data_IF_260989373323
#
_entry.id   IF_260989373323
#
_cell.length_a   1.000
_cell.length_b   1.000
_cell.length_c   1.000
_cell.angle_alpha   90.00
_cell.angle_beta   90.00
_cell.angle_gamma   90.00
#
_symmetry.space_group_name_H-M   'P 1'
#
loop_
_entity.id
_entity.type
_entity.pdbx_description
1 polymer ?
#
# COMPACT_ATOMS: atom_id res chain seq x y z
N UNK A 1 -39.46 39.11 2.60
CA UNK A 1 -39.36 37.56 2.57
C UNK A 1 -38.93 36.88 1.47
N UNK A 2 -38.65 35.87 0.83
CA UNK A 2 -37.38 34.94 1.58
C UNK A 2 -36.48 34.44 0.69
N UNK A 3 -35.59 34.16 0.78
CA UNK A 3 -34.03 33.31 0.72
C UNK A 3 -35.03 31.64 0.15
N UNK A 4 -34.10 31.16 -1.42
CA UNK A 4 -34.60 30.36 -1.73
C UNK A 4 -33.64 29.58 -1.98
N UNK A 5 -33.05 28.49 -0.65
CA UNK A 5 -31.65 27.39 -0.81
C UNK A 5 -31.86 26.18 -1.86
N UNK A 6 -30.35 26.06 -2.14
CA UNK A 6 -30.26 24.75 -2.64
C UNK A 6 -29.17 24.30 -2.42
N UNK A 7 -28.98 23.15 -1.19
CA UNK A 7 -27.58 22.36 -0.46
C UNK A 7 -26.79 21.66 -1.85
N UNK A 8 -25.72 22.09 -1.74
CA UNK A 8 -24.92 20.94 -2.50
C UNK A 8 -23.49 21.07 -1.44
N UNK A 9 -23.17 20.39 -0.92
CA UNK A 9 -21.87 19.93 -0.32
C UNK A 9 -21.20 19.12 -1.18
N UNK A 10 -19.99 19.80 -1.11
CA UNK A 10 -18.87 19.08 -1.90
C UNK A 10 -17.39 19.05 -0.62
N UNK A 11 -17.24 19.50 0.41
CA UNK A 11 -16.27 19.17 1.20
C UNK A 11 -15.02 17.83 0.47
N UNK A 12 -13.89 18.08 0.28
CA UNK A 12 -12.70 17.03 0.22
C UNK A 12 -12.18 17.19 -1.31
N UNK A 13 -11.93 17.95 -2.13
CA UNK A 13 -10.97 17.29 -3.59
C UNK A 13 -9.47 17.46 -2.77
N UNK A 14 -9.13 16.64 -2.16
CA UNK A 14 -7.70 15.73 -1.60
C UNK A 14 -7.17 15.76 -3.13
N UNK A 15 -6.69 16.55 -3.51
CA UNK A 15 -5.27 16.66 -4.16
C UNK A 15 -4.26 15.91 -3.77
N UNK A 16 -3.93 14.69 -4.38
CA UNK A 16 -3.07 13.98 -4.07
C UNK A 16 -1.61 14.61 -5.70
N UNK A 17 -1.37 15.49 -4.58
CA UNK A 17 0.13 16.02 -4.91
C UNK A 17 0.88 15.67 -4.50
N UNK A 18 1.94 14.94 -5.39
CA UNK A 18 3.00 14.45 -4.84
C UNK A 18 4.23 13.50 -5.90
N UNK A 19 5.18 14.12 -5.87
CA UNK A 19 6.49 13.59 -6.00
C UNK A 19 6.58 12.68 -7.76
N UNK A 20 7.21 14.05 -8.77
CA UNK A 20 8.09 13.74 -9.67
C UNK A 20 9.27 13.01 -9.14
N UNK A 21 9.49 11.79 -10.02
CA UNK A 21 11.23 11.90 -9.55
C UNK A 21 11.50 10.76 -10.65
N UNK A 22 12.30 10.68 -11.57
CA UNK A 22 12.94 9.49 -12.72
C UNK A 22 13.17 8.71 -12.23
N UNK A 23 13.35 7.59 -13.16
CA UNK A 23 13.58 6.07 -12.76
C UNK A 23 13.35 4.84 -14.40
N UNK A 24 14.32 4.74 -15.04
CA UNK A 24 14.45 3.66 -15.74
C UNK A 24 13.27 3.04 -16.72
N UNK A 25 12.98 3.35 -17.78
CA UNK A 25 12.79 3.07 -18.96
C UNK A 25 12.76 1.53 -19.03
N UNK A 26 11.67 0.80 -19.30
CA UNK A 26 11.28 -0.12 -19.53
C UNK A 26 9.87 -0.45 -19.64
N UNK A 27 9.69 -0.79 -21.11
CA UNK A 27 7.95 -0.94 -22.05
C UNK A 27 7.12 -1.90 -20.88
N UNK A 28 6.70 -1.87 -20.07
CA UNK A 28 5.67 -2.81 -19.32
C UNK A 28 5.05 -2.78 -17.99
N UNK A 29 4.38 -2.81 -17.62
CA UNK A 29 3.27 -2.06 -16.46
C UNK A 29 3.76 -0.86 -15.95
N UNK A 30 2.54 0.10 -15.72
CA UNK A 30 3.31 1.44 -15.65
C UNK A 30 2.56 1.44 -13.72
N UNK A 31 1.33 0.91 -13.67
CA UNK A 31 0.93 0.57 -12.48
C UNK A 31 0.58 -0.45 -11.55
N UNK A 32 1.36 -0.44 -10.29
CA UNK A 32 1.13 -1.85 -9.79
C UNK A 32 -0.02 -1.15 -8.75
N UNK A 33 -1.10 -2.24 -7.98
CA UNK A 33 -2.20 -2.08 -6.88
C UNK A 33 -1.19 -3.07 -5.75
N UNK A 34 -0.46 -2.39 -5.22
CA UNK A 34 -0.14 -2.15 -3.64
C UNK A 34 -0.88 -2.02 -2.59
N UNK A 35 -0.55 -3.00 -1.42
CA UNK A 35 -0.94 -3.14 0.21
C UNK A 35 0.54 -3.25 0.64
N UNK A 36 0.66 -2.60 1.81
CA UNK A 36 1.71 -2.59 2.95
C UNK A 36 1.51 -2.67 4.41
N UNK A 37 2.17 -3.36 5.28
CA UNK A 37 2.08 -3.41 6.35
C UNK A 37 3.63 -2.70 6.64
N UNK A 38 3.24 -1.03 7.48
CA UNK A 38 4.17 -0.72 8.35
C UNK A 38 4.59 -0.96 9.77
N UNK A 39 5.57 -1.60 10.10
CA UNK A 39 5.92 -2.20 11.55
C UNK A 39 7.08 -1.21 12.00
N UNK A 40 6.90 -0.55 12.95
CA UNK A 40 8.10 0.15 13.49
C UNK A 40 9.14 -0.97 14.30
N UNK A 41 7.90 -1.51 15.31
CA UNK A 41 8.13 -3.16 15.98
C UNK A 41 9.39 -4.07 15.09
N UNK A 42 9.90 -4.57 15.31
CA UNK A 42 10.10 -5.82 15.37
C UNK A 42 9.06 -7.15 15.80
N UNK A 43 8.87 -6.78 16.92
CA UNK A 43 7.95 -8.03 17.45
C UNK A 43 6.28 -7.79 17.08
N UNK A 44 5.67 -6.62 16.00
CA UNK A 44 4.58 -6.24 15.84
C UNK A 44 4.67 -7.08 14.17
N UNK A 45 5.85 -7.03 13.17
CA UNK A 45 6.16 -7.41 12.42
C UNK A 45 6.66 -9.36 12.30
N UNK A 46 6.95 -9.82 13.33
CA UNK A 46 7.14 -11.32 13.89
C UNK A 46 5.15 -11.57 13.87
N UNK A 47 4.54 -10.52 14.57
CA UNK A 47 3.30 -11.29 14.66
C UNK A 47 2.75 -11.06 13.29
N UNK A 48 2.61 -10.17 12.78
CA UNK A 48 2.09 -10.14 11.68
C UNK A 48 2.52 -10.92 10.85
N UNK A 49 3.65 -11.43 10.64
CA UNK A 49 4.37 -13.00 9.74
C UNK A 49 3.54 -13.82 10.19
N UNK A 50 3.43 -14.18 11.47
CA UNK A 50 3.00 -15.57 12.21
C UNK A 50 1.50 -15.37 11.80
N UNK A 51 0.43 -14.45 11.81
CA UNK A 51 -0.99 -14.15 11.21
C UNK A 51 -0.78 -15.00 9.67
N UNK A 52 0.13 -14.34 9.07
CA UNK A 52 0.08 -14.13 7.71
C UNK A 52 0.46 -15.69 7.31
N UNK A 53 1.63 -16.44 7.69
CA UNK A 53 1.61 -17.69 7.51
C UNK A 53 0.61 -18.65 8.23
N UNK A 54 -0.28 -18.59 9.39
CA UNK A 54 -1.16 -18.90 9.49
C UNK A 54 -2.83 -18.70 8.81
N UNK A 55 -2.46 -18.30 7.83
CA UNK A 55 -3.43 -18.07 6.57
C UNK A 55 -4.97 -16.53 6.52
N UNK A 56 -3.91 -15.64 7.65
CA UNK A 56 -5.02 -14.97 8.25
C UNK A 56 -4.63 -13.87 6.98
N UNK A 57 -5.92 -12.79 6.58
CA UNK A 57 -6.15 -11.94 5.46
C UNK A 57 -5.00 -10.63 5.78
N UNK A 58 -4.35 -10.32 4.51
CA UNK A 58 -3.26 -8.92 5.05
C UNK A 58 -3.58 -8.00 5.11
N UNK A 59 -4.99 -7.67 4.79
CA UNK A 59 -6.05 -6.42 5.30
C UNK A 59 -6.24 -6.29 6.48
N UNK A 60 -6.69 -7.61 7.67
CA UNK A 60 -6.85 -7.43 9.04
C UNK A 60 -5.64 -7.39 9.76
N UNK A 61 -4.22 -8.13 9.01
CA UNK A 61 -3.17 -7.43 9.73
C UNK A 61 -2.89 -6.34 9.51
N UNK A 62 -2.98 -6.05 8.37
CA UNK A 62 -2.52 -4.41 8.37
C UNK A 62 -3.11 -3.64 9.29
N UNK A 63 -4.94 -3.88 9.09
CA UNK A 63 -5.31 -3.37 9.97
C UNK A 63 -5.46 -3.43 11.74
N UNK A 64 -4.34 -4.35 12.03
CA UNK A 64 -4.31 -4.51 13.35
C UNK A 64 -2.68 -4.15 13.42
N UNK A 65 -2.11 -4.40 13.15
CA UNK A 65 -0.34 -3.95 13.02
C UNK A 65 0.21 -3.32 12.58
N UNK A 66 -0.37 -2.43 11.46
CA UNK A 66 -0.16 -1.24 10.62
C UNK A 66 -0.13 -0.23 11.08
N UNK A 67 1.29 0.65 11.01
CA UNK A 67 0.74 1.75 11.51
C UNK A 67 1.06 3.02 9.99
N UNK A 68 1.02 2.86 9.05
CA UNK A 68 0.72 3.24 7.98
C UNK A 68 -1.08 2.70 7.99
N UNK A 69 -1.28 3.08 7.14
CA UNK A 69 -2.83 3.20 5.90
C UNK A 69 -3.71 2.02 6.91
N UNK A 70 -2.99 1.75 8.05
CA UNK A 70 -4.20 0.83 9.08
C UNK A 70 -5.74 0.98 8.60
N UNK A 71 -6.35 1.66 8.76
CA UNK A 71 -7.78 2.16 8.20
C UNK A 71 -8.21 1.23 6.74
N UNK A 72 -6.76 1.61 6.07
CA UNK A 72 -7.22 0.86 4.63
C UNK A 72 -7.03 -0.75 4.31
N UNK A 73 -6.70 -1.31 5.44
CA UNK A 73 -5.64 -2.70 5.66
C UNK A 73 -4.68 -2.50 4.89
N UNK A 74 -3.66 -1.16 4.80
CA UNK A 74 -2.43 -1.04 3.83
C UNK A 74 -2.87 -0.84 3.02
N UNK A 75 -4.25 -0.90 2.38
CA UNK A 75 -3.82 -0.82 0.55
C UNK A 75 -3.33 0.52 0.23
N UNK A 76 -2.74 0.85 -0.29
CA UNK A 76 -1.86 1.82 -1.11
C UNK A 76 -2.68 1.97 -2.75
N UNK A 77 -2.95 1.07 -2.79
CA UNK A 77 -4.32 1.22 -4.29
C UNK A 77 -2.92 1.09 -5.11
N UNK A 78 -3.59 1.87 -7.03
CA UNK A 78 -2.42 1.63 -7.65
C UNK A 78 -1.63 2.68 -7.96
N UNK A 79 -0.34 2.53 -7.74
CA UNK A 79 0.74 3.00 -7.67
C UNK A 79 1.55 3.41 -9.33
N UNK A 80 2.13 4.27 -9.41
CA UNK A 80 2.43 4.43 -10.77
C UNK A 80 4.42 3.71 -10.23
N UNK A 81 4.87 3.55 -11.22
CA UNK A 81 6.38 3.08 -11.40
C UNK A 81 7.41 4.51 -11.20
N UNK A 82 7.82 4.83 -10.05
CA UNK A 82 8.54 5.98 -10.22
C UNK A 82 7.54 6.72 -8.92
N UNK A 83 6.69 6.21 -8.48
CA UNK A 83 6.40 7.08 -7.12
C UNK A 83 6.34 6.59 -6.06
N UNK A 84 6.81 5.25 -5.73
CA UNK A 84 7.15 4.52 -4.74
C UNK A 84 9.12 4.76 -4.20
N UNK A 85 9.26 4.81 -3.03
CA UNK A 85 10.50 3.83 -2.98
C UNK A 85 11.12 2.97 -3.46
N UNK A 86 12.66 3.30 -4.02
CA UNK A 86 13.51 2.33 -5.21
C UNK A 86 13.53 1.33 -4.53
N UNK A 87 13.61 0.81 -2.87
CA UNK A 87 13.92 -0.49 -2.63
C UNK A 87 12.42 -1.14 -2.31
N UNK A 88 11.45 -0.44 -1.91
CA UNK A 88 10.08 -0.97 -2.12
C UNK A 88 9.25 -1.18 -3.24
N UNK A 89 9.40 -0.17 -4.29
CA UNK A 89 8.88 -0.17 -5.77
C UNK A 89 9.80 -1.93 -6.34
N UNK A 90 11.24 -2.03 -6.09
CA UNK A 90 11.80 -2.86 -6.69
C UNK A 90 11.43 -4.18 -6.31
N UNK A 91 11.25 -4.62 -4.98
CA UNK A 91 10.36 -5.40 -4.40
C UNK A 91 9.31 -5.41 -4.47
N UNK A 92 8.21 -5.34 -4.68
CA UNK A 92 6.54 -4.80 -5.80
C UNK A 92 6.90 -5.46 -6.61
N UNK A 93 7.97 -5.00 -7.72
CA UNK A 93 8.01 -5.12 -9.15
C UNK A 93 8.49 -6.84 -8.82
N UNK A 94 9.44 -7.04 -8.54
CA UNK A 94 10.04 -8.53 -8.30
C UNK A 94 9.29 -9.89 -7.56
N UNK A 95 7.60 -8.96 -6.73
CA UNK A 95 7.04 -9.53 -6.61
C UNK A 95 5.48 -9.81 -7.93
N UNK A 96 5.39 -11.13 -7.71
CA UNK A 96 4.76 -11.44 -8.71
C UNK A 96 2.90 -11.34 -7.96
N UNK A 97 2.39 -9.80 -9.09
CA UNK A 97 0.78 -10.27 -8.51
C UNK A 97 -0.12 -11.25 -7.97
N UNK A 98 -0.46 -11.28 -6.95
CA UNK A 98 -0.96 -12.22 -6.05
C UNK A 98 -2.43 -12.23 -5.46
N UNK A 99 -2.92 -13.07 -4.90
CA UNK A 99 -4.31 -13.26 -4.82
C UNK A 99 -4.39 -13.08 -2.67
N UNK A 100 -5.36 -12.55 -2.43
CA UNK A 100 -5.16 -12.71 -0.69
C UNK A 100 -5.37 -14.35 -0.39
N UNK A 101 -5.79 -15.24 -1.42
CA UNK A 101 -5.51 -17.00 -0.95
C UNK A 101 -4.21 -17.55 -0.87
N UNK A 102 -3.33 -16.79 -1.20
CA UNK A 102 -1.61 -17.13 -1.51
C UNK A 102 -1.23 -15.71 -1.83
N UNK A 103 -1.20 -14.87 -0.74
CA UNK A 103 -0.37 -13.60 -0.38
C UNK A 103 1.11 -13.64 -0.97
N UNK A 104 1.20 -13.50 -1.90
CA UNK A 104 2.85 -13.04 -1.91
C UNK A 104 3.26 -11.58 -1.30
N UNK A 105 4.14 -11.68 -0.41
CA UNK A 105 4.86 -10.35 0.72
C UNK A 105 6.24 -11.03 0.70
N UNK A 106 6.55 -9.58 0.75
CA UNK A 106 8.17 -9.02 0.58
C UNK A 106 8.05 -8.27 1.76
N UNK A 107 9.20 -8.68 2.53
CA UNK A 107 9.93 -7.43 3.38
C UNK A 107 11.28 -6.31 3.06
N UNK A 108 10.63 -5.44 2.99
CA UNK A 108 11.70 -4.07 2.88
C UNK A 108 11.61 -3.47 4.47
N UNK A 109 13.35 -3.27 4.54
CA UNK A 109 13.33 -2.68 6.06
C UNK A 109 13.83 -0.95 5.61
N UNK A 110 13.14 -0.33 6.20
CA UNK A 110 13.34 1.24 5.76
C UNK A 110 14.32 1.67 6.87
N UNK A 111 13.84 3.36 6.98
CA UNK A 111 14.63 3.85 8.42
C UNK A 111 13.06 4.17 9.13
N UNK A 112 12.17 3.93 8.33
CA UNK A 112 10.70 4.10 9.28
C UNK A 112 10.37 2.80 10.04
N UNK A 113 11.37 1.48 9.36
CA UNK A 113 10.99 -0.04 10.14
C UNK A 113 11.00 -0.53 9.47
N UNK A 114 9.83 -1.98 9.51
CA UNK A 114 10.13 -2.90 8.68
C UNK A 114 8.23 -2.28 7.88
N UNK A 115 8.42 -2.67 6.39
CA UNK A 115 7.50 -2.95 5.72
C UNK A 115 6.65 -4.06 4.72
N UNK A 116 6.00 -4.82 5.40
CA UNK A 116 5.31 -5.81 4.34
C UNK A 116 4.95 -5.33 3.32
N UNK A 117 5.21 -5.66 1.90
CA UNK A 117 4.69 -5.12 0.92
C UNK A 117 3.86 -6.63 0.05
N UNK A 118 2.36 -6.39 -0.57
CA UNK A 118 1.90 -7.62 -1.32
C UNK A 118 1.26 -7.09 -2.45
N UNK A 119 1.22 -7.40 -3.72
CA UNK A 119 1.18 -6.83 -5.04
C UNK A 119 -0.19 -7.94 -5.09
N UNK A 120 -1.59 -7.09 -5.58
CA UNK A 120 -2.26 -7.80 -5.97
C UNK A 120 -2.44 -7.60 -7.02
N UNK A 121 -2.38 -6.68 -7.87
CA UNK A 121 -2.18 -6.88 -9.33
C UNK A 121 -1.30 -5.21 -10.09
N UNK A 122 -0.49 -5.83 -11.53
CA UNK A 122 0.13 -4.73 -12.19
C UNK A 122 -0.51 -4.63 -12.88
N UNK A 123 -0.38 -3.14 -14.32
CA UNK A 123 -0.78 -3.19 -15.17
C UNK A 123 -0.07 -2.29 -15.91
#
# INVERSE_FOLDING_TARGET
MPPKGKSADKGGKSKDAGAEQAGGKQKGAQTINVRHILCEKHAKKEEALAKLNGGAKFDEIAREFSEDKARQGGLLGWKTKGALMPEFEAVAFDLQPSTTANPKWAECKTSEGYHIVMVEGRK
#
